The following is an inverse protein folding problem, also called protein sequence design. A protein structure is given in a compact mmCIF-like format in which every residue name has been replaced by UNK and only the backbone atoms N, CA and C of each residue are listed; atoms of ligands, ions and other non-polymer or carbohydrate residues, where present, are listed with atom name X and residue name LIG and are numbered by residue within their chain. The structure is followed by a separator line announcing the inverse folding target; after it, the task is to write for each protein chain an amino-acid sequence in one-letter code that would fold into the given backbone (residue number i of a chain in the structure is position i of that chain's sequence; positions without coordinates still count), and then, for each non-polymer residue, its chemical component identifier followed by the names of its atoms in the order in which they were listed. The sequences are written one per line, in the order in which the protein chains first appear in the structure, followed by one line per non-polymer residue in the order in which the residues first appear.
data_IF_261615111364
#
_entry.id   IF_261615111364
#
_cell.length_a   1.000
_cell.length_b   1.000
_cell.length_c   1.000
_cell.angle_alpha   90.00
_cell.angle_beta   90.00
_cell.angle_gamma   90.00
#
_symmetry.space_group_name_H-M   'P 1'
#
loop_
_entity.id
_entity.type
_entity.pdbx_description
1 polymer ?
#
# COMPACT_ATOMS: atom_id res chain seq x y z
N UNK A 1 26.61 32.39 48.22
CA UNK A 1 27.39 32.29 46.52
C UNK A 1 27.02 30.63 46.44
N UNK A 2 25.93 31.16 45.40
CA UNK A 2 25.36 29.88 44.62
C UNK A 2 26.29 29.67 43.42
N UNK A 3 26.71 27.90 43.79
CA UNK A 3 27.59 27.28 42.42
C UNK A 3 26.56 26.85 41.32
N UNK A 4 27.14 27.64 40.39
CA UNK A 4 26.66 27.52 39.17
C UNK A 4 26.87 26.08 38.45
N UNK A 5 26.15 25.26 37.93
CA UNK A 5 26.14 24.11 37.58
C UNK A 5 26.31 24.11 36.03
N UNK A 6 27.05 23.82 35.48
CA UNK A 6 27.77 23.95 34.14
C UNK A 6 27.14 22.55 33.47
N UNK A 7 26.22 22.60 33.20
CA UNK A 7 25.75 21.21 32.05
C UNK A 7 26.34 21.61 30.79
N UNK A 8 27.16 20.35 30.28
CA UNK A 8 27.80 20.11 29.34
C UNK A 8 27.08 20.06 28.32
N UNK A 9 27.31 20.69 26.82
CA UNK A 9 26.53 20.34 25.93
C UNK A 9 26.05 19.20 24.99
N UNK A 10 27.50 17.84 25.74
CA UNK A 10 27.11 16.62 24.79
C UNK A 10 25.81 15.92 25.37
N UNK A 11 25.17 16.55 27.09
CA UNK A 11 23.95 15.27 27.70
C UNK A 11 22.81 15.95 27.04
N UNK A 12 22.66 17.24 26.23
CA UNK A 12 21.35 17.29 25.84
C UNK A 12 21.24 16.59 24.22
N UNK A 13 22.23 16.56 23.30
CA UNK A 13 22.47 15.73 22.32
C UNK A 13 22.06 14.16 22.41
N UNK A 14 22.39 13.66 23.65
CA UNK A 14 22.42 11.97 23.97
C UNK A 14 20.99 12.14 24.37
N UNK A 15 20.28 13.18 25.06
CA UNK A 15 18.66 12.65 25.44
C UNK A 15 18.26 12.95 24.10
N UNK A 16 18.01 14.12 23.24
CA UNK A 16 17.26 13.79 22.09
C UNK A 16 17.51 12.97 21.51
N UNK A 17 18.47 12.05 20.93
CA UNK A 17 19.07 11.21 20.09
C UNK A 17 17.76 9.62 20.90
N UNK A 18 18.20 9.65 22.33
CA UNK A 18 17.56 8.08 22.73
C UNK A 18 16.06 8.59 23.00
N UNK A 19 15.81 10.25 23.28
CA UNK A 19 13.96 9.92 23.27
C UNK A 19 13.42 9.45 21.56
N UNK A 20 14.14 10.17 20.73
CA UNK A 20 14.26 9.84 19.06
C UNK A 20 13.91 8.23 18.93
N UNK A 21 15.03 7.78 19.49
CA UNK A 21 15.16 5.84 19.25
C UNK A 21 13.93 5.45 20.23
N UNK A 22 13.35 6.20 21.39
CA UNK A 22 12.39 5.37 21.99
C UNK A 22 11.20 6.03 21.22
N UNK A 23 10.97 6.93 20.66
CA UNK A 23 9.98 7.12 19.30
C UNK A 23 9.72 6.19 18.47
N UNK A 24 10.48 5.97 18.19
CA UNK A 24 10.75 5.37 17.23
C UNK A 24 10.74 3.76 17.18
N UNK A 25 10.35 3.61 18.30
CA UNK A 25 10.03 2.40 18.84
C UNK A 25 8.76 2.12 19.38
N UNK A 26 7.85 3.14 19.68
CA UNK A 26 6.18 3.22 19.51
C UNK A 26 5.27 3.22 18.13
N UNK A 27 6.20 2.58 17.33
CA UNK A 27 5.11 2.98 16.10
C UNK A 27 4.59 1.70 15.74
N UNK A 28 3.32 1.48 16.65
CA UNK A 28 2.25 0.47 16.08
C UNK A 28 1.84 0.36 14.45
N UNK A 29 2.72 -0.43 13.43
CA UNK A 29 2.12 -0.51 12.46
C UNK A 29 0.97 -1.35 12.47
N UNK A 30 -0.22 -1.05 12.37
CA UNK A 30 -1.17 -1.80 12.13
C UNK A 30 -1.68 -1.96 10.27
N UNK A 31 -2.41 -3.41 10.38
CA UNK A 31 -2.86 -3.75 9.01
C UNK A 31 -4.21 -3.67 9.39
N UNK A 32 -5.58 -3.40 8.55
CA UNK A 32 -6.80 -3.78 8.40
C UNK A 32 -7.31 -3.69 7.24
N UNK A 33 -8.91 -3.84 7.30
CA UNK A 33 -9.69 -3.91 6.23
C UNK A 33 -9.99 -2.58 5.88
N UNK A 34 -9.59 -2.42 4.45
CA UNK A 34 -9.49 -1.24 3.58
C UNK A 34 -11.44 -0.60 3.61
N UNK A 35 -11.76 0.91 4.14
CA UNK A 35 -13.24 1.05 4.14
C UNK A 35 -13.60 2.35 3.45
N UNK A 36 -14.37 2.61 3.21
CA UNK A 36 -14.40 3.98 1.89
C UNK A 36 -13.97 5.12 2.83
N UNK A 37 -14.07 5.37 4.11
CA UNK A 37 -13.47 6.13 5.07
C UNK A 37 -12.13 6.95 4.63
N UNK A 38 -11.23 5.18 4.53
CA UNK A 38 -9.79 5.93 3.95
C UNK A 38 -9.30 6.47 3.12
N UNK A 39 -10.35 6.44 1.85
CA UNK A 39 -9.97 7.03 0.36
C UNK A 39 -9.19 8.21 -0.11
N UNK A 40 -9.27 9.43 1.09
CA UNK A 40 -8.62 10.45 0.61
C UNK A 40 -6.96 10.20 1.64
N UNK A 41 -7.00 9.65 2.26
CA UNK A 41 -5.36 9.33 2.34
C UNK A 41 -5.11 8.13 2.03
N UNK A 42 -5.75 7.17 1.13
CA UNK A 42 -5.46 6.12 -0.24
C UNK A 42 -5.12 7.05 -1.20
N UNK A 43 -5.66 7.80 -2.05
CA UNK A 43 -5.87 8.52 -2.51
C UNK A 43 -4.86 9.50 -2.63
N UNK A 44 -3.90 10.34 -1.56
CA UNK A 44 -3.10 11.20 -1.55
C UNK A 44 -1.71 10.03 -1.44
N UNK A 45 -1.75 9.21 -1.05
CA UNK A 45 -0.55 7.84 -1.26
C UNK A 45 -0.19 7.63 -2.83
N UNK A 46 -1.42 7.55 -3.30
CA UNK A 46 -1.49 6.79 -4.84
C UNK A 46 -0.81 7.82 -5.89
N UNK A 47 -1.26 9.46 -5.78
CA UNK A 47 -0.94 10.13 -6.40
C UNK A 47 0.67 10.66 -6.31
N UNK A 48 1.04 10.45 -5.02
CA UNK A 48 2.05 10.33 -4.91
C UNK A 48 3.25 9.24 -4.73
N UNK A 49 2.78 8.25 -5.47
CA UNK A 49 3.21 6.92 -6.44
C UNK A 49 3.77 6.71 -7.18
N UNK A 50 4.55 7.50 -8.10
CA UNK A 50 5.30 6.76 -9.49
C UNK A 50 4.77 5.66 -9.84
N UNK A 51 4.36 5.52 -11.40
CA UNK A 51 3.84 3.60 -11.89
C UNK A 51 2.29 3.23 -11.29
N UNK A 52 1.84 3.88 -10.76
CA UNK A 52 0.31 2.99 -10.23
C UNK A 52 -0.75 3.09 -11.55
N UNK A 53 -0.80 3.95 -12.68
CA UNK A 53 -1.32 4.43 -13.34
C UNK A 53 -2.71 4.02 -13.10
N UNK A 54 -3.15 5.27 -12.35
CA UNK A 54 -4.52 6.03 -11.93
C UNK A 54 -5.40 5.92 -13.17
N UNK A 55 -7.14 6.22 -12.93
CA UNK A 55 -7.81 6.98 -14.08
C UNK A 55 -9.01 8.01 -13.44
N UNK A 56 -9.54 8.69 -13.30
CA UNK A 56 -10.50 9.56 -13.23
C UNK A 56 -11.64 9.47 -12.83
N UNK A 57 -12.40 7.40 -13.42
CA UNK A 57 -13.22 7.12 -13.04
C UNK A 57 -13.18 5.87 -11.71
N UNK A 58 -12.67 4.92 -12.23
CA UNK A 58 -12.86 3.55 -11.50
C UNK A 58 -11.71 4.24 -9.92
N UNK A 59 -11.01 5.14 -9.95
CA UNK A 59 -9.97 5.38 -9.04
C UNK A 59 -10.68 6.77 -8.35
N UNK A 60 -11.69 6.99 -8.52
CA UNK A 60 -12.71 8.21 -7.83
C UNK A 60 -12.85 7.37 -6.34
N UNK A 61 -13.70 8.19 -5.56
CA UNK A 61 -14.30 7.92 -4.55
C UNK A 61 -15.44 6.81 -4.66
N UNK A 62 -16.26 7.58 -5.23
CA UNK A 62 -17.25 6.61 -6.05
C UNK A 62 -16.93 5.03 -6.42
N UNK A 63 -16.14 5.41 -7.45
CA UNK A 63 -15.57 4.17 -8.32
C UNK A 63 -14.57 2.89 -6.88
N UNK A 64 -13.98 3.84 -5.96
CA UNK A 64 -13.70 2.73 -4.82
C UNK A 64 -14.61 2.13 -3.71
N UNK A 65 -15.46 3.38 -3.65
CA UNK A 65 -16.69 2.41 -2.96
C UNK A 65 -17.83 1.75 -3.47
N UNK A 66 -17.65 1.73 -4.94
CA UNK A 66 -18.28 0.26 -5.83
C UNK A 66 -17.20 -0.76 -5.44
N UNK A 67 -16.08 -0.93 -5.75
CA UNK A 67 -15.30 -1.62 -5.72
C UNK A 67 -15.21 -2.57 -4.32
N UNK A 68 -14.96 -1.61 -3.40
CA UNK A 68 -15.30 -2.05 -1.90
C UNK A 68 -16.47 -2.83 -1.21
N UNK A 69 -17.37 -2.23 -2.39
CA UNK A 69 -18.45 -2.80 -1.65
C UNK A 69 -18.83 -3.99 -2.39
N UNK A 70 -18.47 -4.37 -3.35
CA UNK A 70 -17.92 -5.75 -3.82
C UNK A 70 -17.73 -6.60 -3.74
N UNK A 71 -16.65 -5.99 -3.02
CA UNK A 71 -15.00 -6.66 -2.36
C UNK A 71 -14.92 -6.35 -0.93
N UNK A 72 -16.00 -6.73 0.16
CA UNK A 72 -15.67 -5.75 1.27
C UNK A 72 -14.90 -6.43 2.09
N UNK A 73 -14.23 -7.46 2.12
CA UNK A 73 -13.11 -8.32 2.88
C UNK A 73 -12.07 -8.32 1.77
N UNK A 74 -11.14 -7.54 1.21
CA UNK A 74 -9.88 -8.36 0.18
C UNK A 74 -9.05 -7.24 0.20
N UNK A 75 -9.29 -5.82 0.59
CA UNK A 75 -8.40 -4.67 0.40
C UNK A 75 -8.36 -4.17 1.81
N UNK A 76 -6.72 -4.34 1.52
CA UNK A 76 -6.24 -3.47 3.27
C UNK A 76 -5.29 -2.64 3.06
N UNK A 77 -4.98 -1.65 4.50
CA UNK A 77 -4.69 -0.54 4.23
C UNK A 77 -3.86 -1.05 5.53
N UNK A 78 -2.35 -0.47 5.50
CA UNK A 78 -1.48 -0.23 6.99
C UNK A 78 -1.45 1.49 7.17
N UNK A 79 -1.74 1.32 8.60
CA UNK A 79 -1.59 2.52 8.87
C UNK A 79 -0.33 2.68 10.35
N UNK A 80 0.30 4.14 10.52
CA UNK A 80 0.97 4.17 11.64
C UNK A 80 0.36 5.71 12.56
N UNK A 81 -0.23 5.49 13.95
CA UNK A 81 -1.02 6.33 14.25
C UNK A 81 -1.92 7.46 13.38
N UNK A 82 -2.65 6.21 13.10
CA UNK A 82 -3.73 6.42 12.12
C UNK A 82 -3.47 7.66 10.73
N UNK A 83 -2.30 7.42 10.30
CA UNK A 83 -1.58 7.84 9.34
C UNK A 83 -1.78 6.77 8.32
N UNK A 84 -2.46 6.58 7.40
CA UNK A 84 -2.16 5.63 5.94
C UNK A 84 -0.82 5.95 5.26
N UNK A 85 -0.44 4.63 6.02
CA UNK A 85 1.72 4.39 5.11
C UNK A 85 1.44 3.46 4.07
N UNK A 86 0.38 2.75 3.93
CA UNK A 86 0.56 1.39 2.70
C UNK A 86 -1.00 1.09 2.11
N UNK A 87 -1.30 0.70 1.56
CA UNK A 87 -2.65 -0.15 0.73
C UNK A 87 -2.12 -1.11 0.00
N UNK A 88 -3.11 -1.98 -0.32
CA UNK A 88 -3.62 -2.94 -1.21
C UNK A 88 -5.05 -2.79 -2.08
N UNK A 89 -5.02 -2.97 -2.70
CA UNK A 89 -6.56 -2.79 -3.57
C UNK A 89 -6.73 -4.00 -4.30
N UNK A 90 -7.51 -5.08 -3.80
CA UNK A 90 -7.32 -6.62 -4.57
C UNK A 90 -8.97 -7.35 -3.81
N UNK A 91 -9.64 -7.89 -5.04
CA UNK A 91 -10.92 -8.43 -5.02
C UNK A 91 -10.92 -9.76 -6.42
N UNK A 92 -12.02 -10.18 -6.23
CA UNK A 92 -12.24 -11.26 -7.39
C UNK A 92 -13.89 -11.35 -8.20
N UNK A 93 -13.97 -12.16 -9.18
CA UNK A 93 -15.30 -11.88 -9.80
C UNK A 93 -16.02 -13.27 -9.83
N UNK A 94 -15.43 -13.85 -8.39
CA UNK A 94 -15.89 -15.11 -7.74
C UNK A 94 -15.26 -16.55 -8.35
N UNK A 95 -14.65 -16.39 -9.45
CA UNK A 95 -13.43 -17.27 -10.16
C UNK A 95 -12.10 -16.67 -9.85
N UNK A 96 -11.23 -15.57 -10.07
CA UNK A 96 -10.01 -15.30 -10.16
C UNK A 96 -10.00 -13.65 -9.05
N UNK A 97 -8.63 -13.90 -8.34
CA UNK A 97 -8.23 -12.61 -7.69
C UNK A 97 -7.60 -11.75 -8.50
N UNK A 98 -7.24 -10.60 -8.15
CA UNK A 98 -6.78 -9.31 -9.39
C UNK A 98 -6.59 -8.30 -7.76
N UNK A 99 -4.97 -8.20 -8.05
CA UNK A 99 -4.11 -6.96 -7.14
C UNK A 99 -4.53 -5.64 -8.48
N UNK A 100 -4.99 -4.66 -8.21
CA UNK A 100 -5.02 -3.52 -8.86
C UNK A 100 -3.69 -2.62 -8.26
N UNK A 101 -3.83 -1.90 -6.89
CA UNK A 101 -3.08 -0.72 -6.76
C UNK A 101 -2.40 -1.40 -5.33
N UNK A 102 -0.90 -1.41 -5.55
CA UNK A 102 -0.34 -1.77 -4.11
C UNK A 102 0.56 -0.58 -3.96
N UNK A 103 0.82 0.43 -2.42
CA UNK A 103 1.50 1.51 -2.60
C UNK A 103 2.31 1.36 -0.87
N UNK A 104 3.43 1.43 -0.73
CA UNK A 104 4.05 2.07 0.36
C UNK A 104 4.23 3.22 0.33
N UNK A 105 4.15 4.42 1.20
CA UNK A 105 5.26 5.69 1.74
C UNK A 105 6.70 5.11 1.69
N UNK A 106 7.52 6.35 0.79
CA UNK A 106 9.03 5.85 0.77
C UNK A 106 9.40 5.36 1.94
N UNK A 107 9.87 6.21 3.03
CA UNK A 107 9.65 5.94 4.54
C UNK A 107 9.59 5.03 5.00
N UNK A 108 8.79 3.93 4.91
CA UNK A 108 7.98 3.17 5.26
C UNK A 108 8.57 1.93 4.31
N UNK A 109 9.17 1.84 3.21
CA UNK A 109 9.52 1.07 2.25
C UNK A 109 10.80 0.18 3.02
N UNK A 110 10.83 -0.97 2.48
CA UNK A 110 11.85 -2.18 2.78
C UNK A 110 11.92 -2.70 4.44
N UNK A 111 10.59 -2.02 5.02
CA UNK A 111 10.29 -2.75 6.41
C UNK A 111 9.00 -3.67 6.09
N UNK A 112 9.04 -4.21 4.83
CA UNK A 112 8.30 -5.89 5.28
C UNK A 112 6.50 -5.38 4.89
N UNK A 113 6.29 -4.20 5.03
CA UNK A 113 4.85 -3.86 5.24
C UNK A 113 3.56 -4.45 3.57
N UNK A 114 4.55 -3.96 2.16
CA UNK A 114 4.23 -4.68 1.44
C UNK A 114 3.87 -6.07 1.08
N UNK A 115 4.87 -6.61 1.80
CA UNK A 115 4.34 -8.17 2.15
C UNK A 115 3.47 -8.77 2.34
N UNK A 116 3.13 -7.81 3.92
CA UNK A 116 2.32 -8.19 4.78
C UNK A 116 0.92 -7.79 4.42
N UNK A 117 1.16 -6.75 3.55
CA UNK A 117 -0.74 -6.31 2.95
C UNK A 117 -0.47 -7.46 1.76
N UNK A 118 -0.04 -7.94 0.95
CA UNK A 118 0.37 -9.08 -0.10
C UNK A 118 -0.42 -10.01 0.88
N UNK A 119 0.30 -10.89 1.87
CA UNK A 119 -0.16 -11.77 2.84
C UNK A 119 -1.81 -12.03 3.27
N UNK A 120 -2.05 -10.46 3.63
CA UNK A 120 -3.29 -10.35 4.39
C UNK A 120 -4.43 -10.62 3.09
N UNK A 121 -3.72 -9.79 2.12
CA UNK A 121 -4.99 -10.12 0.71
C UNK A 121 -4.72 -11.20 -0.21
N UNK A 122 -4.10 -12.11 0.28
CA UNK A 122 -4.07 -13.43 -0.42
C UNK A 122 -4.72 -14.29 0.76
N UNK A 123 -5.00 -14.16 1.91
CA UNK A 123 -5.47 -14.75 3.12
C UNK A 123 -6.72 -14.87 2.76
N UNK A 124 -7.18 -13.57 2.55
CA UNK A 124 -8.82 -12.70 2.34
C UNK A 124 -9.28 -13.95 1.32
N UNK A 125 -8.51 -13.50 0.15
CA UNK A 125 -8.95 -14.07 -1.16
C UNK A 125 -8.94 -15.70 -0.95
N UNK A 126 -8.08 -16.55 -0.29
CA UNK A 126 -8.55 -18.24 -0.31
C UNK A 126 -9.69 -18.27 1.06
N UNK A 127 -9.95 -17.83 1.49
CA UNK A 127 -10.86 -17.56 3.02
C UNK A 127 -12.34 -17.41 1.92
N UNK A 128 -12.54 -16.68 0.71
CA UNK A 128 -13.49 -16.72 -0.69
C UNK A 128 -13.47 -17.62 -1.59
N UNK A 129 -12.78 -18.78 -1.36
CA UNK A 129 -12.23 -19.61 -2.11
C UNK A 129 -11.60 -19.47 -3.96
N UNK A 130 -10.51 -19.02 -3.83
CA UNK A 130 -10.02 -18.04 -4.91
C UNK A 130 -8.79 -18.60 -4.86
N UNK A 131 -8.44 -19.37 -6.09
CA UNK A 131 -7.22 -20.44 -6.01
C UNK A 131 -6.40 -19.84 -7.26
N UNK A 132 -6.87 -18.46 -7.76
CA UNK A 132 -5.29 -17.93 -8.28
C UNK A 132 -5.76 -16.26 -8.30
N UNK A 133 -4.46 -15.56 -8.38
CA UNK A 133 -4.66 -13.98 -8.22
C UNK A 133 -3.55 -13.33 -8.81
N UNK A 134 -4.20 -12.67 -9.79
CA UNK A 134 -3.28 -11.97 -10.82
C UNK A 134 -2.81 -10.61 -10.95
N UNK A 135 -2.24 -9.99 -11.36
CA UNK A 135 -1.92 -8.78 -11.10
C UNK A 135 -1.29 -7.78 -12.74
N UNK A 136 -1.02 -6.47 -13.31
CA UNK A 136 -0.37 -5.88 -13.79
C UNK A 136 0.31 -5.10 -13.13
N UNK A 137 1.12 -5.00 -14.00
CA UNK A 137 2.31 -4.10 -13.41
C UNK A 137 2.82 -3.50 -14.96
N UNK A 138 2.98 -2.43 -14.71
CA UNK A 138 4.68 -1.53 -15.87
C UNK A 138 5.82 -2.25 -15.57
N UNK A 139 6.04 -2.66 -17.09
CA UNK A 139 7.56 -3.40 -17.22
C UNK A 139 8.50 -2.13 -17.23
N UNK A 140 7.99 -0.87 -17.09
CA UNK A 140 9.38 -0.25 -16.65
C UNK A 140 9.09 0.09 -14.89
N UNK A 141 8.33 -0.60 -14.63
CA UNK A 141 8.03 -0.39 -12.52
C UNK A 141 9.71 -1.69 -12.44
N UNK A 142 11.03 -1.11 -12.56
CA UNK A 142 11.45 -2.17 -12.05
C UNK A 142 11.49 -2.84 -10.85
N UNK A 143 11.44 -1.90 -9.91
CA UNK A 143 11.09 -1.88 -8.19
C UNK A 143 10.11 -2.80 -8.32
N UNK A 144 8.99 -2.54 -8.69
CA UNK A 144 7.72 -3.19 -8.60
C UNK A 144 7.62 -4.84 -8.75
N UNK A 145 8.36 -4.85 -9.77
CA UNK A 145 8.14 -6.28 -10.88
C UNK A 145 9.20 -7.04 -9.53
N UNK A 146 10.51 -6.61 -8.92
CA UNK A 146 11.29 -7.34 -8.66
C UNK A 146 10.71 -7.79 -7.26
N UNK A 147 10.26 -6.67 -6.77
CA UNK A 147 9.38 -7.28 -5.70
C UNK A 147 8.17 -8.66 -5.52
N UNK A 148 7.50 -7.99 -6.85
CA UNK A 148 6.44 -9.41 -7.24
C UNK A 148 7.04 -10.79 -7.75
N UNK A 149 8.09 -10.56 -8.42
CA UNK A 149 9.18 -11.85 -8.03
C UNK A 149 9.40 -12.44 -7.00
N UNK A 150 10.04 -11.54 -5.96
CA UNK A 150 10.28 -11.88 -4.80
C UNK A 150 9.33 -12.69 -3.80
N UNK A 151 8.14 -12.65 -3.82
CA UNK A 151 7.08 -12.72 -3.62
C UNK A 151 6.11 -13.58 -4.29
N UNK A 152 7.23 -14.57 -5.32
CA UNK A 152 6.33 -15.55 -5.95
C UNK A 152 5.05 -15.22 -6.83
N UNK A 153 5.26 -13.92 -7.26
CA UNK A 153 4.34 -13.90 -8.83
C UNK A 153 5.18 -13.68 -10.16
N UNK A 154 5.03 -14.63 -10.97
CA UNK A 154 6.05 -15.18 -12.05
C UNK A 154 4.79 -14.35 -13.04
N UNK A 155 5.82 -13.88 -14.03
CA UNK A 155 5.49 -13.42 -15.30
C UNK A 155 4.59 -14.84 -16.34
N UNK A 156 3.89 -14.33 -17.03
CA UNK A 156 3.60 -15.22 -17.92
C UNK A 156 3.55 -14.47 -19.55
N UNK A 157 4.75 -15.39 -19.64
CA UNK A 157 5.35 -14.81 -21.32
C UNK A 157 4.40 -15.57 -22.12
N UNK A 158 3.22 -16.60 -21.98
CA UNK A 158 2.77 -17.00 -22.99
C UNK A 158 1.20 -16.53 -23.00
N UNK A 159 1.21 -15.03 -22.25
CA UNK A 159 -0.03 -14.30 -22.56
C UNK A 159 -0.35 -12.71 -23.00
N UNK A 160 -0.94 -12.77 -23.94
CA UNK A 160 -0.87 -11.13 -24.73
C UNK A 160 -2.00 -10.29 -23.92
N UNK A 161 -1.55 -9.21 -22.59
CA UNK A 161 -3.18 -8.62 -21.92
C UNK A 161 -3.79 -7.53 -23.32
N UNK A 162 -5.08 -7.92 -23.30
CA UNK A 162 -5.56 -6.92 -24.03
C UNK A 162 -6.88 -6.74 -23.02
N UNK A 163 -7.73 -5.24 -23.74
CA UNK A 163 -8.49 -4.45 -22.95
C UNK A 163 -8.79 -3.07 -23.97
N UNK A 164 -10.36 -3.15 -24.00
CA UNK A 164 -11.20 -2.32 -24.56
C UNK A 164 -11.96 -1.68 -23.44
N UNK A 165 -11.80 0.21 -23.99
CA UNK A 165 -12.58 0.50 -22.90
C UNK A 165 -14.04 0.62 -23.66
N UNK A 166 -15.07 0.58 -22.52
CA UNK A 166 -16.45 0.99 -22.83
C UNK A 166 -17.02 2.04 -23.23
N UNK A 167 -16.38 2.97 -21.83
CA UNK A 167 -16.09 4.44 -21.92
C UNK A 167 -14.87 4.75 -21.80
N UNK A 168 -14.89 6.44 -22.28
CA UNK A 168 -13.70 7.08 -22.39
C UNK A 168 -13.22 7.06 -20.88
N UNK A 169 -12.02 6.60 -20.41
CA UNK A 169 -10.92 7.05 -19.28
C UNK A 169 -9.75 7.91 -19.60
N UNK A 170 -9.79 8.77 -18.81
CA UNK A 170 -9.11 9.63 -18.56
C UNK A 170 -8.46 9.15 -17.43
N UNK A 171 -6.95 8.83 -17.84
CA UNK A 171 -5.48 8.48 -17.07
C UNK A 171 -5.22 9.83 -16.05
N UNK A 172 -4.44 9.48 -14.93
CA UNK A 172 -3.96 10.25 -14.47
C UNK A 172 -2.97 9.49 -14.31
N UNK A 173 -1.36 10.24 -14.45
CA UNK A 173 0.05 9.96 -14.77
C UNK A 173 0.68 10.34 -13.49
N UNK A 174 0.66 9.06 -12.60
CA UNK A 174 1.61 9.06 -11.64
C UNK A 174 2.71 8.06 -11.30
#
# INVERSE_FOLDING_TARGET
MPRVVRFSQGCVLYSIIRWVQIYRRNSMISIRIMTVQDYDGVYELWINTPGLGLNATDDSREGIHKYLKRNPTTSFVAEDNEKIIGVILSGHDGRRGYIHHTAVLPNYRHQGIAAKLVDYAMNALDREGINKVALVAFEKNKSGNGFWEKIGFTVREDLLYRNKNIHELKRIDT
#
